data_IF_048168949037
#
_entry.id   IF_048168949037
#
_cell.length_a   1.000
_cell.length_b   1.000
_cell.length_c   1.000
_cell.angle_alpha   90.00
_cell.angle_beta   90.00
_cell.angle_gamma   90.00
#
_symmetry.space_group_name_H-M   'P 1'
#
loop_
_entity.id
_entity.type
_entity.pdbx_description
1 polymer ?
#
# COMPACT_ATOMS: atom_id res chain seq x y z
N UNK A 1 -10.03 -9.54 -9.66
CA UNK A 1 -8.93 -10.64 -8.56
C UNK A 1 -10.08 -12.26 -8.18
N UNK A 2 -10.26 -13.40 -8.52
CA UNK A 2 -10.94 -14.20 -8.14
C UNK A 2 -10.82 -14.19 -6.61
N UNK A 3 -11.57 -14.97 -5.40
CA UNK A 3 -11.57 -14.97 -4.03
C UNK A 3 -10.15 -15.81 -3.74
N UNK A 4 -10.22 -17.20 -4.48
CA UNK A 4 -8.65 -17.97 -4.50
C UNK A 4 -7.37 -17.19 -4.37
N UNK A 5 -7.29 -16.08 -5.10
CA UNK A 5 -6.24 -15.68 -5.51
C UNK A 5 -6.11 -14.51 -4.44
N UNK A 6 -7.02 -13.85 -3.61
CA UNK A 6 -7.21 -13.21 -2.53
C UNK A 6 -6.64 -13.91 -1.36
N UNK A 7 -6.98 -15.29 -1.41
CA UNK A 7 -6.94 -15.85 -0.19
C UNK A 7 -5.09 -16.61 -0.14
N UNK A 8 -4.73 -16.41 -1.19
CA UNK A 8 -3.30 -17.18 -1.50
C UNK A 8 -2.48 -15.56 -0.94
N UNK A 9 -2.85 -14.43 -1.35
CA UNK A 9 -2.34 -13.13 -0.98
C UNK A 9 -2.32 -13.16 0.59
N UNK A 10 -3.18 -13.66 1.57
CA UNK A 10 -3.47 -13.09 2.80
C UNK A 10 -2.48 -14.22 3.27
N UNK A 11 -2.18 -15.48 2.56
CA UNK A 11 -1.72 -16.19 3.81
C UNK A 11 0.28 -16.52 3.67
N UNK A 12 0.41 -15.50 2.32
CA UNK A 12 1.80 -14.84 2.13
C UNK A 12 2.58 -14.03 3.34
N UNK A 13 3.79 -14.29 3.21
CA UNK A 13 5.02 -13.53 4.85
C UNK A 13 5.69 -12.88 4.40
N UNK A 14 6.33 -12.82 2.83
CA UNK A 14 7.52 -12.56 2.55
C UNK A 14 7.25 -11.25 1.17
N UNK A 15 6.80 -10.36 1.71
CA UNK A 15 6.10 -8.82 1.11
C UNK A 15 7.43 -8.02 1.49
N UNK A 16 8.06 -7.91 0.75
CA UNK A 16 9.39 -6.59 0.99
C UNK A 16 8.03 -5.69 1.12
N UNK A 17 9.20 -4.68 1.88
CA UNK A 17 8.20 -3.86 2.41
C UNK A 17 9.34 -2.25 2.10
N UNK A 18 8.41 -0.77 1.93
CA UNK A 18 9.40 0.17 1.50
C UNK A 18 10.42 0.51 2.27
N UNK A 19 10.43 -0.31 3.77
CA UNK A 19 11.46 -0.45 4.52
C UNK A 19 12.19 -1.57 4.71
N UNK A 20 12.28 -2.25 3.53
CA UNK A 20 13.62 -3.14 3.28
C UNK A 20 13.31 -3.99 4.50
N UNK A 21 12.21 -4.75 4.89
CA UNK A 21 11.94 -5.98 5.81
C UNK A 21 10.68 -6.80 4.84
N UNK A 22 10.73 -7.77 5.72
CA UNK A 22 9.77 -8.85 4.83
C UNK A 22 8.72 -8.77 6.25
N UNK A 23 7.43 -8.61 5.07
CA UNK A 23 5.78 -9.10 6.11
C UNK A 23 5.09 -9.53 6.00
N UNK A 24 3.72 -9.73 6.38
CA UNK A 24 2.46 -10.28 5.66
C UNK A 24 2.04 -9.08 4.75
N UNK A 25 0.77 -9.44 3.93
CA UNK A 25 0.24 -8.53 3.42
C UNK A 25 -0.21 -7.04 4.57
N UNK A 26 -0.97 -7.46 5.35
CA UNK A 26 -1.73 -6.34 6.66
C UNK A 26 -0.71 -5.75 6.98
N UNK A 27 1.02 -6.06 7.10
CA UNK A 27 2.37 -5.56 7.61
C UNK A 27 2.40 -4.59 6.52
N UNK A 28 2.57 -5.26 5.23
CA UNK A 28 3.16 -4.45 4.21
C UNK A 28 2.34 -3.13 3.52
N UNK A 29 0.98 -3.67 3.59
CA UNK A 29 -0.37 -2.28 3.53
C UNK A 29 -0.14 -1.20 4.91
N UNK A 30 0.39 -1.48 5.69
CA UNK A 30 0.41 -0.20 6.89
C UNK A 30 2.08 0.35 6.57
N UNK A 31 2.87 -0.22 6.15
CA UNK A 31 4.23 0.21 5.97
C UNK A 31 4.47 0.72 4.61
N UNK A 32 3.34 0.84 3.43
CA UNK A 32 3.37 1.82 2.62
C UNK A 32 2.55 2.79 3.26
N UNK A 33 1.53 2.87 4.01
CA UNK A 33 0.95 3.78 4.26
C UNK A 33 1.56 5.12 5.23
N UNK A 34 2.53 4.26 6.08
CA UNK A 34 3.71 4.91 7.18
C UNK A 34 4.71 5.45 6.41
N UNK A 35 5.20 4.74 5.55
CA UNK A 35 5.87 5.64 4.31
C UNK A 35 5.21 6.84 3.57
N UNK A 36 4.65 6.76 3.45
CA UNK A 36 3.66 7.98 2.96
C UNK A 36 3.73 9.23 3.75
N UNK A 37 3.04 8.65 4.98
CA UNK A 37 2.61 9.88 5.72
C UNK A 37 4.07 10.08 6.53
N UNK A 38 5.27 9.93 6.77
CA UNK A 38 6.40 10.00 7.51
C UNK A 38 7.27 10.69 6.27
N UNK A 39 7.12 10.59 4.61
CA UNK A 39 7.84 11.32 4.12
C UNK A 39 7.00 12.61 3.80
N UNK A 40 5.62 12.70 4.13
CA UNK A 40 4.67 13.70 3.82
C UNK A 40 4.31 13.22 1.97
N UNK A 41 4.57 12.55 1.48
CA UNK A 41 3.75 12.33 -0.33
C UNK A 41 2.97 12.11 -0.26
N UNK A 42 2.78 12.62 -1.39
CA UNK A 42 1.77 12.64 -1.88
C UNK A 42 1.01 11.43 -2.71
N UNK A 43 0.69 10.03 -2.19
CA UNK A 43 0.56 9.04 -3.08
C UNK A 43 -0.03 9.01 -4.68
N UNK A 44 -0.51 9.74 -5.09
CA UNK A 44 -1.02 10.05 -6.25
C UNK A 44 0.07 11.27 -7.17
N UNK A 45 1.27 11.37 -6.62
CA UNK A 45 2.54 11.84 -7.47
C UNK A 45 3.50 11.42 -7.52
N UNK A 46 4.58 11.81 -6.94
CA UNK A 46 5.98 11.47 -7.43
C UNK A 46 6.70 10.43 -6.24
N UNK A 47 5.43 9.78 -5.56
CA UNK A 47 5.87 8.74 -4.79
C UNK A 47 4.58 7.13 -5.92
N UNK A 48 4.08 7.58 -6.84
CA UNK A 48 2.84 6.26 -7.07
C UNK A 48 3.99 5.37 -7.86
N UNK A 49 4.79 6.38 -8.51
CA UNK A 49 5.92 5.25 -9.44
C UNK A 49 6.14 4.09 -8.62
N UNK A 50 6.81 4.51 -7.54
CA UNK A 50 7.91 3.70 -6.81
C UNK A 50 7.27 2.94 -6.04
N UNK A 51 5.57 3.16 -5.43
CA UNK A 51 4.80 2.30 -5.00
C UNK A 51 3.92 0.99 -5.85
N UNK A 52 4.53 1.36 -6.76
CA UNK A 52 3.94 0.75 -8.21
C UNK A 52 4.91 -0.41 -8.25
N UNK A 53 6.16 0.02 -8.61
CA UNK A 53 6.77 -0.81 -8.49
C UNK A 53 7.62 -1.73 -7.43
N UNK A 54 7.52 -1.75 -6.37
CA UNK A 54 7.68 -2.23 -5.21
C UNK A 54 6.29 -3.16 -4.81
N UNK A 55 4.93 -3.01 -5.23
CA UNK A 55 3.82 -3.82 -5.72
C UNK A 55 4.02 -4.95 -6.78
N UNK A 56 4.68 -4.73 -7.94
CA UNK A 56 4.96 -5.44 -8.73
C UNK A 56 5.96 -6.80 -8.39
N UNK A 57 6.82 -6.17 -7.24
CA UNK A 57 8.01 -6.44 -7.48
C UNK A 57 7.73 -8.07 -6.44
N UNK A 58 6.25 -7.57 -5.34
CA UNK A 58 6.00 -8.80 -4.38
C UNK A 58 5.10 -9.63 -5.12
N UNK A 59 4.80 -9.30 -6.88
CA UNK A 59 3.89 -10.30 -7.24
C UNK A 59 2.64 -10.07 -7.09
N UNK A 60 1.87 -8.96 -7.38
CA UNK A 60 0.60 -8.41 -7.37
C UNK A 60 0.46 -7.43 -8.80
N UNK A 61 0.23 -8.39 -9.87
CA UNK A 61 0.30 -7.66 -11.16
C UNK A 61 -1.04 -6.74 -11.13
N UNK A 62 -1.61 -6.38 -10.51
CA UNK A 62 -2.27 -4.94 -10.65
C UNK A 62 -2.25 -3.91 -9.76
N UNK A 63 -0.77 -3.43 -9.54
CA UNK A 63 -0.66 -2.05 -8.54
C UNK A 63 -1.71 -1.06 -8.34
N UNK A 64 -2.61 -0.67 -9.49
CA UNK A 64 -3.08 0.66 -9.56
C UNK A 64 -4.49 0.57 -8.40
N UNK A 65 -5.00 -0.94 -9.09
CA UNK A 65 -6.41 -1.71 -8.32
C UNK A 65 -5.76 -2.30 -6.45
N UNK A 66 -4.80 -2.01 -6.49
CA UNK A 66 -4.53 -2.43 -5.11
C UNK A 66 -4.01 -1.39 -4.35
N UNK A 67 -2.98 -0.14 -5.10
CA UNK A 67 -3.24 1.15 -4.49
C UNK A 67 -4.88 1.56 -4.15
N UNK A 68 -5.63 1.70 -5.40
CA UNK A 68 -7.08 1.74 -5.07
C UNK A 68 -8.06 1.48 -4.05
N UNK A 69 -7.40 0.07 -3.50
CA UNK A 69 -8.44 -0.27 -2.66
C UNK A 69 -8.05 -0.83 -1.33
N UNK A 70 -6.48 -0.33 -1.03
CA UNK A 70 -5.84 -0.55 0.21
C UNK A 70 -4.87 0.81 0.63
N UNK A 71 -4.72 1.47 0.11
CA UNK A 71 -3.99 2.97 0.41
C UNK A 71 -5.02 3.72 0.04
N UNK A 72 -5.05 4.42 -1.47
CA UNK A 72 -6.27 5.57 -1.29
C UNK A 72 -7.46 5.04 -0.49
N UNK A 73 -8.13 4.19 -0.32
CA UNK A 73 -9.22 4.37 0.21
C UNK A 73 -9.38 4.56 1.64
N UNK A 74 -8.46 4.83 2.49
CA UNK A 74 -8.10 4.95 3.84
C UNK A 74 -7.09 6.24 3.86
N UNK A 75 -6.96 6.64 2.89
CA UNK A 75 -6.36 7.95 2.70
C UNK A 75 -7.51 8.37 2.27
N UNK A 76 -8.89 8.46 3.18
CA UNK A 76 -9.90 9.89 2.96
C UNK A 76 -9.00 10.92 4.07
N UNK A 77 -8.41 11.89 3.54
CA UNK A 77 -8.07 12.92 4.02
C UNK A 77 -8.74 12.96 5.97
N UNK A 78 -8.21 12.85 6.65
CA UNK A 78 -7.92 14.04 7.92
C UNK A 78 -7.72 15.25 7.28
N UNK A 79 -8.47 15.79 6.69
CA UNK A 79 -7.93 17.41 6.12
C UNK A 79 -9.50 17.80 6.35
N UNK A 80 -10.39 17.41 7.16
CA UNK A 80 -11.66 18.11 8.10
C UNK A 80 -10.72 18.61 9.00
N UNK A 81 -10.53 20.32 8.79
CA UNK A 81 -10.67 21.06 9.78
C UNK A 81 -11.20 20.55 11.16
N UNK A 82 -9.96 20.32 12.00
CA UNK A 82 -10.22 20.82 13.74
C UNK A 82 -9.65 22.23 14.07
N UNK A 83 -10.47 23.04 13.42
CA UNK A 83 -10.52 24.16 14.05
C UNK A 83 -11.57 24.41 15.12
N UNK A 84 -11.20 24.32 16.19
CA UNK A 84 -12.64 24.76 16.98
C UNK A 84 -11.94 26.06 17.83
#
# INVERSE_FOLDING_TARGET
MSNKEIDNLLSRKDFISPFNHNTDIRGFIQDIKKYLLLNLIDPKGEAENYMKSIIVKNGIDKPDVFLKKYIYSDIVYKGENHCK
#
